data_IF_297924581444
#
_entry.id   IF_297924581444
#
_cell.length_a   1.000
_cell.length_b   1.000
_cell.length_c   1.000
_cell.angle_alpha   90.00
_cell.angle_beta   90.00
_cell.angle_gamma   90.00
#
_symmetry.space_group_name_H-M   'P 1'
#
loop_
_entity.id
_entity.type
_entity.pdbx_description
1 polymer ?
#
# COMPACT_ATOMS: atom_id res chain seq x y z
N UNK A 1 -20.80 6.84 26.60
CA UNK A 1 -21.52 5.73 25.67
C UNK A 1 -19.92 5.39 25.03
N UNK A 2 -19.82 4.13 24.82
CA UNK A 2 -18.79 3.37 24.24
C UNK A 2 -19.57 2.52 23.11
N UNK A 3 -19.20 3.04 21.35
CA UNK A 3 -19.24 2.33 20.39
C UNK A 3 -17.98 1.99 19.50
N UNK A 4 -18.09 0.31 19.48
CA UNK A 4 -17.29 -0.43 18.79
C UNK A 4 -17.78 -1.01 17.73
N UNK A 5 -16.86 -0.93 16.60
CA UNK A 5 -17.45 -1.06 15.07
C UNK A 5 -16.56 -1.81 14.33
N UNK A 6 -17.10 -3.02 14.35
CA UNK A 6 -16.00 -3.77 13.51
C UNK A 6 -16.38 -3.54 11.82
N UNK A 7 -15.11 -2.64 11.37
CA UNK A 7 -14.69 -1.97 10.28
C UNK A 7 -14.29 -2.68 8.80
N UNK A 8 -13.77 -3.99 9.12
CA UNK A 8 -13.27 -5.18 8.44
C UNK A 8 -12.93 -5.01 7.28
N UNK A 9 -14.67 -5.66 7.19
CA UNK A 9 -15.41 -5.57 5.75
C UNK A 9 -15.03 -4.14 4.62
N UNK A 10 -15.48 -3.48 5.22
CA UNK A 10 -15.53 -2.17 4.28
C UNK A 10 -14.30 -1.54 4.34
N UNK A 11 -13.45 -1.12 5.27
CA UNK A 11 -11.64 -1.56 5.02
C UNK A 11 -11.01 -2.42 3.48
N UNK A 12 -11.22 -3.33 3.48
CA UNK A 12 -11.14 -4.35 2.21
C UNK A 12 -12.01 -3.55 1.39
N UNK A 13 -13.31 -3.91 1.07
CA UNK A 13 -13.47 -3.41 0.18
C UNK A 13 -13.55 -1.97 -0.45
N UNK A 14 -13.86 -1.13 -0.04
CA UNK A 14 -13.18 0.68 -0.05
C UNK A 14 -12.40 1.19 -0.23
N UNK A 15 -11.16 0.74 0.81
CA UNK A 15 -9.87 1.35 1.07
C UNK A 15 -8.87 0.39 0.70
N UNK A 16 -8.68 -1.10 1.22
CA UNK A 16 -8.05 -1.92 0.54
C UNK A 16 -7.89 -2.03 -0.88
N UNK A 17 -9.18 -2.55 -1.52
CA UNK A 17 -8.92 -3.23 -2.97
C UNK A 17 -8.71 -2.00 -3.79
N UNK A 18 -9.30 -0.09 -3.82
CA UNK A 18 -8.71 0.11 -4.84
C UNK A 18 -6.99 0.51 -4.84
N UNK A 19 -6.71 0.53 -3.69
CA UNK A 19 -5.31 0.26 -3.28
C UNK A 19 -4.12 -0.52 -3.58
N UNK A 20 -5.07 -1.96 -4.27
CA UNK A 20 -4.44 -2.83 -4.39
C UNK A 20 -4.66 -2.57 -6.30
N UNK A 21 -5.84 -2.37 -6.83
CA UNK A 21 -5.76 -2.01 -8.03
C UNK A 21 -4.66 -0.98 -8.73
N UNK A 22 -4.51 -0.04 -7.56
CA UNK A 22 -3.69 1.32 -8.00
C UNK A 22 -2.05 0.48 -7.76
N UNK A 23 -2.01 -0.75 -7.52
CA UNK A 23 -0.43 -0.97 -6.87
C UNK A 23 -0.24 -0.49 -6.03
N UNK A 24 -0.45 0.38 -4.93
CA UNK A 24 -0.76 1.52 -4.14
C UNK A 24 0.60 1.22 -3.66
N UNK A 25 1.63 2.09 -3.51
CA UNK A 25 2.96 1.75 -3.19
C UNK A 25 3.89 2.90 -2.52
N UNK A 26 3.91 3.70 -2.03
CA UNK A 26 4.61 5.14 -1.63
C UNK A 26 5.86 4.88 -0.94
N UNK A 27 6.80 5.71 -2.37
CA UNK A 27 8.49 5.82 -2.00
C UNK A 27 8.67 4.05 -2.54
N UNK A 28 7.77 3.78 -3.24
CA UNK A 28 8.51 2.27 -3.94
C UNK A 28 8.74 1.26 -2.67
N UNK A 29 8.42 1.35 -1.72
CA UNK A 29 8.17 0.43 -0.32
C UNK A 29 7.25 0.26 0.83
N UNK A 30 6.48 1.45 0.79
CA UNK A 30 5.64 1.45 2.07
C UNK A 30 4.26 1.24 1.33
N UNK A 31 3.38 0.44 1.73
CA UNK A 31 2.38 -0.23 1.30
C UNK A 31 0.79 0.57 2.16
N UNK A 32 1.13 1.58 2.66
CA UNK A 32 -0.26 2.39 3.20
C UNK A 32 -0.55 1.63 4.13
N UNK A 33 -0.52 0.84 4.80
CA UNK A 33 -1.26 -0.13 5.22
C UNK A 33 -1.69 1.12 6.96
N UNK A 34 -0.98 1.85 7.32
CA UNK A 34 -1.29 2.90 8.49
C UNK A 34 -2.32 3.93 7.60
N UNK A 35 -1.74 4.43 6.73
CA UNK A 35 -2.58 5.37 5.97
C UNK A 35 -3.89 5.45 5.53
N UNK A 36 -4.04 4.02 5.02
CA UNK A 36 -5.28 3.54 4.35
C UNK A 36 -6.59 3.66 5.37
N UNK A 37 -6.06 3.39 6.67
CA UNK A 37 -7.20 3.32 7.85
C UNK A 37 -7.62 4.22 8.39
N UNK A 38 -7.05 5.50 8.49
CA UNK A 38 -7.43 6.50 9.21
C UNK A 38 -8.85 7.47 8.18
N UNK A 39 -8.91 7.75 6.54
CA UNK A 39 -9.69 8.19 6.19
C UNK A 39 -11.35 7.23 6.51
N UNK A 40 -11.35 5.66 7.17
CA UNK A 40 -12.22 4.97 7.47
C UNK A 40 -12.52 5.66 8.82
N UNK A 41 -11.55 5.65 9.85
CA UNK A 41 -12.20 5.66 10.98
C UNK A 41 -12.60 7.25 11.31
N UNK A 42 -12.00 8.36 10.29
CA UNK A 42 -12.34 9.44 10.35
C UNK A 42 -13.81 9.62 9.99
N UNK A 43 -14.13 9.23 8.81
CA UNK A 43 -15.10 9.03 8.89
C UNK A 43 -16.49 8.32 9.54
N UNK A 44 -15.99 7.17 10.00
CA UNK A 44 -16.89 7.07 10.81
C UNK A 44 -16.86 7.82 12.16
N UNK A 45 -15.82 8.55 12.76
CA UNK A 45 -16.31 9.19 13.43
C UNK A 45 -16.82 10.34 13.23
N UNK A 46 -17.16 10.97 12.16
CA UNK A 46 -18.15 12.12 11.42
C UNK A 46 -19.36 11.26 11.37
N UNK A 47 -19.71 9.86 10.93
CA UNK A 47 -21.01 9.66 10.79
C UNK A 47 -21.66 9.62 12.77
N UNK A 48 -20.64 8.89 14.22
CA UNK A 48 -21.38 9.10 14.78
C UNK A 48 -21.34 10.00 15.41
N UNK A 49 -20.58 11.06 15.13
CA UNK A 49 -21.02 12.53 15.81
C UNK A 49 -21.63 13.43 15.51
N UNK A 50 -22.38 13.00 14.24
CA UNK A 50 -23.91 13.54 13.66
C UNK A 50 -24.86 12.68 14.40
N UNK A 51 -24.85 11.30 14.56
CA UNK A 51 -25.71 10.70 15.16
C UNK A 51 -26.03 10.61 16.81
N UNK A 52 -24.76 11.40 17.17
CA UNK A 52 -24.87 11.93 19.08
C UNK A 52 -25.36 13.21 19.06
N UNK A 53 -25.56 14.08 17.92
CA UNK A 53 -25.66 15.61 17.73
C UNK A 53 -24.60 16.11 18.27
N UNK A 54 -23.34 15.43 18.60
CA UNK A 54 -22.20 16.19 18.89
C UNK A 54 -21.30 17.68 18.19
N UNK A 55 -21.07 18.69 18.57
CA UNK A 55 -20.30 19.83 18.05
C UNK A 55 -18.57 19.54 17.54
N UNK A 56 -18.26 18.67 19.04
CA UNK A 56 -16.93 18.39 19.24
C UNK A 56 -16.09 17.12 18.36
N UNK A 57 -15.45 16.88 17.63
CA UNK A 57 -14.61 15.49 17.91
C UNK A 57 -12.97 15.55 18.14
N UNK A 58 -12.46 14.61 18.48
CA UNK A 58 -11.17 14.54 19.08
C UNK A 58 -9.89 13.53 18.46
N UNK A 59 -9.01 13.91 18.55
CA UNK A 59 -8.00 12.70 18.56
C UNK A 59 -6.78 12.58 18.92
N UNK A 60 -5.95 11.93 18.92
CA UNK A 60 -4.96 11.79 19.97
C UNK A 60 -3.49 12.21 18.94
N UNK A 61 -3.31 11.90 17.54
CA UNK A 61 -2.58 12.62 17.27
C UNK A 61 -1.14 13.15 17.31
N UNK A 62 -0.07 13.35 17.69
CA UNK A 62 1.07 14.17 17.56
C UNK A 62 1.17 15.01 16.32
N UNK A 63 1.73 16.13 16.82
CA UNK A 63 1.85 17.56 15.86
C UNK A 63 3.08 16.94 15.03
N UNK A 64 3.98 16.11 15.02
CA UNK A 64 5.15 15.94 13.83
C UNK A 64 4.37 14.47 13.27
N UNK A 65 3.59 13.74 13.46
CA UNK A 65 2.93 12.83 12.63
C UNK A 65 2.20 12.65 11.20
N UNK A 66 2.23 12.19 9.86
CA UNK A 66 0.87 12.44 9.13
C UNK A 66 -0.17 12.19 9.76
N UNK A 67 -0.58 11.67 10.37
CA UNK A 67 -1.86 11.19 11.30
C UNK A 67 -2.88 12.41 11.34
N UNK A 68 -2.05 13.50 12.13
CA UNK A 68 -2.95 14.47 12.11
C UNK A 68 -3.51 15.48 10.87
N UNK A 69 -2.92 15.33 9.99
CA UNK A 69 -3.14 15.70 8.32
C UNK A 69 -4.24 14.95 8.11
N UNK A 70 -4.48 13.36 8.01
CA UNK A 70 -5.13 12.47 7.33
C UNK A 70 -6.36 12.49 8.60
N UNK A 71 -6.34 12.36 9.03
CA UNK A 71 -7.78 12.47 10.78
C UNK A 71 -8.83 14.06 10.39
N UNK A 72 -7.53 15.24 10.25
CA UNK A 72 -8.33 16.47 10.06
C UNK A 72 -8.39 17.08 8.58
N UNK A 73 -8.00 16.41 7.78
CA UNK A 73 -8.21 16.24 6.31
C UNK A 73 -9.69 16.04 5.90
N UNK A 74 -9.76 14.82 6.48
CA UNK A 74 -11.10 13.64 6.15
C UNK A 74 -11.78 14.59 7.69
N UNK A 75 -11.62 14.77 8.29
CA UNK A 75 -12.64 15.55 9.07
C UNK A 75 -13.63 17.13 8.58
N UNK A 76 -12.73 17.66 7.87
CA UNK A 76 -12.74 18.85 7.19
C UNK A 76 -13.74 18.64 5.60
N UNK A 77 -13.44 17.57 5.30
CA UNK A 77 -14.17 17.42 3.93
C UNK A 77 -15.81 16.98 4.22
N UNK A 78 -15.65 16.29 5.46
CA UNK A 78 -16.68 15.49 5.48
C UNK A 78 -17.61 15.43 6.33
N UNK A 79 -17.03 16.26 7.32
CA UNK A 79 -17.95 17.16 8.45
C UNK A 79 -17.49 18.23 8.90
N UNK A 80 -17.28 19.41 7.99
CA UNK A 80 -16.86 20.70 8.20
C UNK A 80 -17.27 21.32 9.30
N UNK A 81 -18.46 21.32 9.55
CA UNK A 81 -19.39 21.97 10.79
C UNK A 81 -18.63 21.17 12.33
N UNK A 82 -17.94 19.91 12.45
CA UNK A 82 -17.68 19.91 12.91
C UNK A 82 -16.30 20.40 13.98
N UNK A 83 -15.86 20.95 15.39
CA UNK A 83 -14.70 21.36 15.88
C UNK A 83 -13.45 20.28 16.43
N UNK A 84 -12.70 19.97 15.78
CA UNK A 84 -11.48 19.37 15.83
C UNK A 84 -10.90 19.87 17.09
N UNK A 85 -10.66 19.04 17.98
CA UNK A 85 -9.37 19.10 19.52
C UNK A 85 -8.27 18.05 19.10
N UNK A 86 -7.86 18.33 19.13
CA UNK A 86 -6.04 17.61 19.26
C UNK A 86 -5.57 17.64 20.66
N UNK A 87 -5.59 17.53 21.72
CA UNK A 87 -5.39 17.42 22.72
C UNK A 87 -3.53 17.60 22.69
N UNK A 88 -2.83 16.39 22.35
CA UNK A 88 -1.05 16.57 22.01
C UNK A 88 -0.52 17.51 21.27
N UNK A 89 -1.55 18.61 20.76
CA UNK A 89 -0.99 19.82 20.48
C UNK A 89 -1.57 21.11 21.00
N UNK A 90 -1.71 20.35 22.11
CA UNK A 90 -2.96 21.88 22.71
C UNK A 90 -2.45 21.64 24.24
N UNK A 91 -2.21 20.62 24.70
CA UNK A 91 -2.09 20.03 26.01
C UNK A 91 -0.73 20.73 26.36
N UNK A 92 -0.66 21.09 27.78
CA UNK A 92 0.74 21.66 28.22
C UNK A 92 1.49 20.10 28.98
N UNK A 93 1.55 18.94 28.37
CA UNK A 93 1.64 17.54 29.02
C UNK A 93 3.04 17.79 27.61
N UNK A 94 4.70 17.45 28.01
CA UNK A 94 6.02 17.40 27.35
C UNK A 94 6.12 16.34 27.07
N UNK A 95 5.96 15.27 27.85
CA UNK A 95 6.62 13.89 27.97
C UNK A 95 5.02 12.82 28.22
N UNK A 96 5.17 11.39 28.09
CA UNK A 96 4.45 10.33 28.35
C UNK A 96 4.41 10.27 29.80
N UNK A 97 5.85 10.54 30.71
CA UNK A 97 5.92 10.66 32.34
C UNK A 97 4.83 11.47 32.83
N UNK A 98 4.96 12.76 31.93
CA UNK A 98 3.82 13.96 32.95
C UNK A 98 2.42 13.84 32.46
N UNK A 99 2.36 12.70 31.21
CA UNK A 99 0.34 12.63 31.10
C UNK A 99 0.30 11.02 32.11
N UNK A 100 1.41 10.40 32.18
CA UNK A 100 0.92 8.92 33.56
C UNK A 100 0.66 10.06 34.88
N UNK A 101 1.78 10.58 35.30
CA UNK A 101 1.41 11.59 36.46
C UNK A 101 0.32 12.37 36.52
N UNK A 102 -0.08 12.76 35.63
CA UNK A 102 -1.66 13.53 35.19
C UNK A 102 -2.61 12.03 35.32
N UNK A 103 -2.61 11.11 35.14
CA UNK A 103 -3.90 9.60 35.32
C UNK A 103 -3.48 9.33 36.66
N UNK A 104 -2.51 9.01 37.41
CA UNK A 104 -1.98 9.22 38.49
C UNK A 104 -2.49 9.76 39.31
N UNK A 105 -2.65 11.27 39.76
CA UNK A 105 -3.38 12.13 40.22
C UNK A 105 -4.87 12.56 40.06
N UNK A 106 -5.21 12.20 38.64
CA UNK A 106 -7.13 12.10 38.34
C UNK A 106 -7.35 10.54 38.53
N UNK A 107 -6.93 9.48 39.36
CA UNK A 107 -6.95 8.10 39.41
C UNK A 107 -7.91 8.10 38.59
N UNK A 108 -6.97 8.10 37.36
CA UNK A 108 -7.68 7.21 35.88
C UNK A 108 -6.87 5.79 36.01
N UNK A 109 -6.81 4.52 35.58
CA UNK A 109 -6.73 3.66 35.79
C UNK A 109 -6.22 2.85 34.64
N UNK A 110 -4.58 3.54 34.33
CA UNK A 110 -4.03 2.88 33.18
C UNK A 110 -2.97 1.97 33.58
N UNK A 111 -2.68 0.57 32.49
CA UNK A 111 -1.82 0.06 33.14
C UNK A 111 0.00 0.66 32.42
N UNK A 112 0.50 0.74 33.44
CA UNK A 112 1.45 1.62 33.11
C UNK A 112 2.73 0.02 33.02
N UNK A 113 2.43 -0.33 31.76
CA UNK A 113 4.02 -1.41 31.34
C UNK A 113 4.93 -0.80 30.89
N UNK A 114 6.03 -1.34 31.23
CA UNK A 114 7.33 -0.85 30.86
C UNK A 114 7.18 -1.37 29.37
N UNK A 115 6.47 -1.60 28.88
CA UNK A 115 6.12 -2.82 27.62
C UNK A 115 6.59 -1.52 26.38
N UNK A 116 7.95 -2.34 25.68
CA UNK A 116 8.28 -2.14 24.67
C UNK A 116 8.96 -0.81 24.13
N UNK A 117 9.90 -0.71 23.58
CA UNK A 117 10.41 0.65 23.11
C UNK A 117 10.25 1.31 22.05
N UNK A 118 9.36 0.67 21.22
CA UNK A 118 8.49 0.87 19.87
C UNK A 118 7.03 1.13 20.04
N UNK A 119 6.94 2.32 19.05
CA UNK A 119 5.47 3.16 19.10
C UNK A 119 4.36 1.88 17.38
N UNK A 120 4.07 1.17 18.11
CA UNK A 120 3.48 0.27 16.67
C UNK A 120 1.85 0.83 16.55
N UNK A 121 1.81 0.47 14.90
CA UNK A 121 0.68 0.64 14.82
C UNK A 121 -0.18 -0.10 13.85
N UNK A 122 -0.99 -1.37 14.20
CA UNK A 122 -1.33 -2.37 13.11
C UNK A 122 -2.66 -2.27 13.06
N UNK A 123 -3.00 -2.99 11.67
CA UNK A 123 -4.29 -3.51 11.17
C UNK A 123 -4.51 -4.35 10.22
N UNK A 124 -5.34 -4.82 9.66
CA UNK A 124 -5.61 -6.02 8.58
C UNK A 124 -4.57 -6.02 7.74
N UNK A 125 -4.03 -4.70 7.48
CA UNK A 125 -3.11 -4.51 5.74
C UNK A 125 -1.78 -4.75 6.33
N UNK A 126 -1.22 -4.30 7.56
CA UNK A 126 -0.26 -4.05 7.87
C UNK A 126 0.33 -3.36 9.01
N UNK A 127 1.64 -3.35 9.72
CA UNK A 127 1.65 -2.89 10.83
C UNK A 127 2.91 -1.94 10.34
N UNK A 128 3.31 -0.78 11.07
CA UNK A 128 4.23 0.56 11.15
C UNK A 128 4.79 0.30 12.64
N UNK A 129 5.97 0.36 13.06
CA UNK A 129 6.60 0.03 14.27
C UNK A 129 8.03 1.26 13.64
N UNK A 130 8.06 2.28 14.86
CA UNK A 130 8.73 3.60 15.22
C UNK A 130 9.53 3.54 16.25
N UNK A 131 10.23 4.82 16.64
CA UNK A 131 10.62 4.69 18.17
C UNK A 131 11.72 3.91 18.85
N UNK A 132 12.16 4.24 19.51
CA UNK A 132 13.74 3.79 20.33
C UNK A 132 14.72 3.86 19.41
N UNK A 133 15.52 2.21 19.36
CA UNK A 133 16.55 2.43 18.13
C UNK A 133 16.37 2.34 16.94
N UNK A 134 15.39 2.23 16.63
CA UNK A 134 14.94 2.35 15.41
C UNK A 134 15.05 3.90 14.72
N UNK A 135 15.41 5.17 15.53
CA UNK A 135 15.65 6.04 15.22
C UNK A 135 17.00 6.79 14.89
N UNK A 136 18.09 5.41 15.39
CA UNK A 136 19.11 6.07 14.49
C UNK A 136 19.62 4.70 13.56
N UNK A 137 19.56 5.53 12.61
CA UNK A 137 19.90 5.32 11.16
C UNK A 137 20.72 4.29 11.25
N UNK A 138 21.71 4.27 11.75
CA UNK A 138 23.23 3.26 11.89
C UNK A 138 22.88 1.91 12.00
N UNK A 139 21.54 1.92 13.18
CA UNK A 139 21.46 0.49 13.79
C UNK A 139 20.48 -0.63 12.67
N UNK A 140 20.74 -1.93 12.73
CA UNK A 140 20.01 -2.38 11.99
C UNK A 140 18.63 -2.87 12.94
N UNK A 141 17.20 -2.83 12.23
CA UNK A 141 15.98 -3.20 13.61
C UNK A 141 16.59 -4.48 14.17
N UNK A 142 15.77 -4.48 15.03
CA UNK A 142 16.70 -5.39 16.39
C UNK A 142 15.26 -6.54 15.86
N UNK A 143 15.42 -8.00 15.92
CA UNK A 143 14.53 -8.77 15.89
C UNK A 143 13.28 -8.93 16.33
N UNK A 144 13.06 -7.92 17.73
CA UNK A 144 11.96 -7.79 18.56
C UNK A 144 11.24 -6.78 17.78
N UNK A 145 11.49 -6.02 17.41
CA UNK A 145 10.67 -5.29 16.52
C UNK A 145 9.89 -5.65 15.51
N UNK A 146 9.93 -6.78 14.81
CA UNK A 146 9.33 -7.47 14.19
C UNK A 146 7.88 -8.44 14.57
N UNK A 147 6.69 -8.13 14.41
CA UNK A 147 5.73 -8.86 14.70
C UNK A 147 4.91 -9.73 14.02
N UNK A 148 4.54 -9.50 12.71
CA UNK A 148 3.75 -10.28 12.08
C UNK A 148 4.84 -11.36 11.19
N UNK A 149 6.21 -10.99 10.95
CA UNK A 149 7.14 -12.24 10.32
C UNK A 149 8.16 -12.85 11.00
N UNK A 150 8.58 -13.65 10.35
CA UNK A 150 9.72 -14.64 10.75
C UNK A 150 10.65 -13.81 10.54
N UNK A 151 11.81 -13.92 10.81
CA UNK A 151 13.39 -13.58 10.39
C UNK A 151 13.30 -14.51 9.07
N UNK A 152 14.32 -14.05 7.69
CA UNK A 152 14.64 -14.90 7.11
C UNK A 152 15.18 -16.41 7.21
N UNK A 153 16.20 -16.10 8.52
CA UNK A 153 16.90 -17.46 8.68
C UNK A 153 15.93 -18.00 9.71
N UNK A 154 15.41 -17.98 10.50
CA UNK A 154 14.22 -18.67 10.86
C UNK A 154 13.09 -19.26 10.16
N UNK A 155 12.78 -18.49 9.05
CA UNK A 155 11.72 -18.89 7.68
C UNK A 155 11.56 -20.39 7.27
N UNK A 156 10.67 -21.12 6.56
CA UNK A 156 11.23 -22.56 6.67
C UNK A 156 11.41 -22.47 5.52
N UNK A 157 12.59 -23.82 5.63
CA UNK A 157 13.75 -23.98 4.44
C UNK A 157 13.16 -24.81 3.14
N UNK A 158 12.36 -25.29 3.24
CA UNK A 158 10.97 -25.13 2.01
C UNK A 158 10.50 -24.64 1.62
N UNK A 159 10.57 -23.67 0.32
CA UNK A 159 9.68 -22.55 -0.41
C UNK A 159 8.00 -23.37 -0.18
N UNK A 160 6.95 -22.12 -0.14
CA UNK A 160 5.79 -22.19 -0.42
C UNK A 160 4.92 -21.66 -1.94
N UNK A 161 4.70 -22.67 -2.21
CA UNK A 161 3.71 -21.97 -3.63
C UNK A 161 2.63 -21.61 -2.96
N UNK A 162 1.92 -20.38 -3.69
CA UNK A 162 0.77 -20.24 -3.80
C UNK A 162 -0.11 -19.82 -5.22
N UNK A 163 -1.10 -20.06 -5.06
CA UNK A 163 -1.85 -19.55 -6.62
C UNK A 163 -2.88 -18.56 -6.39
N UNK A 164 -3.01 -17.54 -6.51
CA UNK A 164 -3.86 -16.24 -6.38
C UNK A 164 -4.70 -16.50 -7.78
N UNK A 165 -5.91 -16.54 -7.58
CA UNK A 165 -6.96 -16.26 -8.73
C UNK A 165 -7.51 -15.10 -8.47
N UNK A 166 -7.65 -13.78 -9.71
CA UNK A 166 -8.52 -12.70 -9.73
C UNK A 166 -9.17 -12.59 -10.71
N UNK A 167 -10.44 -12.14 -10.49
CA UNK A 167 -11.34 -11.70 -11.40
C UNK A 167 -11.60 -9.70 -11.14
N UNK A 168 -11.16 -9.15 -12.25
CA UNK A 168 -11.44 -7.79 -12.60
C UNK A 168 -10.26 -7.22 -11.33
N UNK A 169 -9.30 -7.19 -11.15
CA UNK A 169 -8.34 -6.83 -10.55
C UNK A 169 -8.57 -7.35 -8.81
N UNK A 170 -9.69 -8.09 -8.13
CA UNK A 170 -10.25 -8.28 -7.25
C UNK A 170 -9.80 -9.68 -7.19
N UNK A 171 -8.56 -10.00 -5.84
CA UNK A 171 -8.48 -11.28 -5.71
C UNK A 171 -9.24 -11.98 -4.99
N UNK A 172 -9.90 -13.37 -5.71
CA UNK A 172 -11.30 -13.71 -5.44
C UNK A 172 -10.73 -15.51 -4.89
N UNK A 173 -9.62 -16.05 -5.06
CA UNK A 173 -9.58 -17.44 -4.30
C UNK A 173 -7.73 -17.50 -4.02
N UNK A 174 -7.62 -18.17 -3.32
CA UNK A 174 -5.91 -18.54 -2.73
C UNK A 174 -6.21 -20.12 -2.75
N UNK A 175 -5.03 -20.48 -3.80
CA UNK A 175 -4.96 -21.98 -3.72
C UNK A 175 -6.41 -22.78 -4.13
N UNK A 176 -6.80 -22.35 -4.91
CA UNK A 176 -8.31 -22.87 -5.26
C UNK A 176 -9.56 -22.30 -4.80
N UNK A 177 -9.26 -22.53 -3.10
CA UNK A 177 -10.42 -21.98 -2.51
C UNK A 177 -10.60 -20.52 -2.58
N UNK A 178 -12.28 -20.16 -2.71
CA UNK A 178 -12.88 -18.88 -2.95
C UNK A 178 -12.75 -18.43 -1.25
N UNK A 179 -12.66 -17.15 -0.94
CA UNK A 179 -12.37 -16.71 0.26
C UNK A 179 -12.93 -15.30 0.48
N UNK A 180 -13.78 -14.75 1.12
CA UNK A 180 -13.83 -13.79 1.20
C UNK A 180 -12.85 -12.20 1.53
N UNK A 181 -13.09 -11.37 1.07
CA UNK A 181 -11.11 -10.60 1.40
C UNK A 181 -10.78 -10.19 2.58
N UNK A 182 -11.11 -10.23 3.97
CA UNK A 182 -10.63 -10.37 5.13
C UNK A 182 -9.69 -11.82 5.15
N UNK A 183 -10.52 -12.76 5.40
CA UNK A 183 -10.21 -14.19 5.22
C UNK A 183 -8.84 -14.20 4.44
N UNK A 184 -9.01 -14.26 2.87
CA UNK A 184 -7.75 -13.78 2.25
C UNK A 184 -6.62 -13.24 2.79
N UNK A 185 -6.91 -12.06 3.37
CA UNK A 185 -5.60 -11.03 3.46
C UNK A 185 -5.13 -11.58 5.06
N UNK A 186 -5.90 -12.13 5.73
CA UNK A 186 -5.67 -12.85 7.25
C UNK A 186 -4.60 -13.91 6.57
N UNK A 187 -5.05 -15.04 5.76
CA UNK A 187 -4.35 -16.20 5.15
C UNK A 187 -2.87 -15.76 4.47
N UNK A 188 -2.91 -14.56 3.86
CA UNK A 188 -1.77 -14.27 3.15
C UNK A 188 -1.02 -13.65 3.97
N UNK A 189 -1.43 -12.89 5.10
CA UNK A 189 -0.55 -12.62 6.31
C UNK A 189 0.22 -13.74 6.69
N UNK A 190 -0.60 -14.99 7.31
CA UNK A 190 0.21 -16.01 8.01
C UNK A 190 0.49 -16.05 6.84
N UNK A 191 1.01 -16.94 6.03
CA UNK A 191 1.96 -17.63 4.91
C UNK A 191 2.77 -16.61 4.71
N UNK A 192 2.63 -15.43 4.17
CA UNK A 192 3.71 -14.34 4.28
C UNK A 192 4.42 -14.41 5.23
N UNK A 193 4.51 -13.84 6.57
CA UNK A 193 4.76 -14.32 7.64
C UNK A 193 5.56 -15.64 7.95
N UNK A 194 5.02 -16.26 7.88
CA UNK A 194 5.97 -17.49 7.92
C UNK A 194 6.95 -17.63 7.36
N UNK A 195 7.27 -17.41 6.07
CA UNK A 195 7.85 -17.09 4.79
C UNK A 195 8.74 -15.84 4.80
N UNK A 196 8.73 -14.60 5.79
CA UNK A 196 9.80 -13.65 6.03
C UNK A 196 9.58 -12.52 4.68
N UNK A 197 8.29 -13.15 4.47
CA UNK A 197 7.56 -11.75 3.36
C UNK A 197 7.43 -10.08 4.20
N UNK A 198 7.61 -9.37 3.40
CA UNK A 198 7.15 -8.15 3.48
C UNK A 198 7.48 -7.07 4.38
N UNK A 199 8.75 -7.38 4.99
CA UNK A 199 9.85 -6.44 5.95
C UNK A 199 10.40 -5.37 5.20
N UNK A 200 9.80 -4.43 5.32
CA UNK A 200 10.27 -3.08 4.62
C UNK A 200 11.13 -1.63 6.07
N UNK A 201 12.17 -1.42 5.72
CA UNK A 201 12.95 -0.56 6.49
C UNK A 201 13.15 0.83 5.42
N UNK A 202 12.20 1.82 5.94
CA UNK A 202 12.51 2.47 4.72
C UNK A 202 12.61 4.03 5.39
N UNK A 203 13.77 5.45 4.87
CA UNK A 203 13.14 6.68 5.17
C UNK A 203 12.61 7.25 4.40
N UNK A 204 11.37 7.49 4.82
CA UNK A 204 10.49 8.42 3.76
C UNK A 204 10.08 9.50 3.82
N UNK A 205 9.70 11.09 3.10
CA UNK A 205 9.55 11.97 3.05
C UNK A 205 7.88 11.71 3.66
N UNK A 206 7.89 12.80 4.77
CA UNK A 206 6.73 12.92 5.77
C UNK A 206 6.12 14.21 4.79
N UNK A 207 4.82 14.49 4.75
CA UNK A 207 3.94 15.23 4.05
C UNK A 207 4.31 16.87 4.59
N UNK A 208 4.58 16.72 6.33
CA UNK A 208 4.88 17.83 7.10
C UNK A 208 6.55 18.20 6.71
N UNK A 209 7.36 17.65 5.81
CA UNK A 209 8.44 18.36 5.09
C UNK A 209 9.39 18.47 5.92
N UNK A 210 9.74 16.97 6.76
CA UNK A 210 10.70 16.16 7.30
C UNK A 210 10.85 14.45 7.02
N UNK A 211 12.26 14.09 7.16
CA UNK A 211 12.27 12.94 6.84
C UNK A 211 12.14 11.54 7.92
N UNK A 212 11.35 10.75 7.93
CA UNK A 212 11.56 9.68 9.29
C UNK A 212 11.65 8.59 8.61
N UNK A 213 12.50 7.80 9.69
CA UNK A 213 12.45 5.98 9.65
C UNK A 213 11.34 5.27 10.36
N UNK A 214 10.96 4.54 9.50
CA UNK A 214 9.97 3.70 9.86
C UNK A 214 10.17 1.96 9.08
N UNK A 215 10.25 1.24 10.03
CA UNK A 215 9.69 0.12 10.23
C UNK A 215 8.40 -0.81 9.66
N UNK A 216 8.41 -1.63 8.72
CA UNK A 216 7.07 -1.97 8.37
C UNK A 216 7.07 -3.46 7.60
N UNK A 217 5.63 -4.05 8.49
CA UNK A 217 5.15 -5.23 7.61
C UNK A 217 3.80 -5.46 7.53
N UNK A 218 4.10 -5.78 5.92
CA UNK A 218 2.80 -6.08 5.24
C UNK A 218 3.00 -7.32 4.21
N UNK A 219 3.07 -8.67 4.66
CA UNK A 219 3.04 -9.51 4.26
C UNK A 219 1.77 -9.84 3.02
N UNK A 220 0.71 -9.87 3.51
CA UNK A 220 -0.31 -10.45 2.50
C UNK A 220 -0.46 -8.80 1.18
N UNK A 221 -0.20 -7.22 1.72
CA UNK A 221 0.07 -6.61 0.54
C UNK A 221 0.92 -6.97 -0.56
N UNK A 222 2.03 -7.08 -0.19
CA UNK A 222 3.34 -7.29 -0.60
C UNK A 222 2.77 -8.31 -1.69
N UNK A 223 2.83 -9.98 -1.38
CA UNK A 223 2.08 -10.52 -1.66
C UNK A 223 1.07 -10.84 -3.34
N UNK A 224 0.12 -9.83 -2.46
CA UNK A 224 -1.36 -9.45 -3.58
C UNK A 224 -0.60 -8.34 -4.55
N UNK A 225 0.40 -7.26 -3.98
CA UNK A 225 0.39 -6.47 -5.19
C UNK A 225 1.41 -6.63 -5.90
N UNK A 226 2.25 -7.94 -5.83
CA UNK A 226 3.20 -8.42 -6.83
C UNK A 226 2.79 -9.29 -7.68
N UNK A 227 1.63 -9.92 -7.02
CA UNK A 227 0.61 -10.92 -8.23
C UNK A 227 -0.21 -9.99 -9.11
N UNK A 228 -0.95 -9.00 -8.31
CA UNK A 228 -1.31 -8.13 -9.64
C UNK A 228 -0.97 -7.43 -10.65
N UNK A 229 0.65 -6.77 -10.26
CA UNK A 229 1.36 -6.39 -11.53
C UNK A 229 1.62 -6.99 -12.64
N UNK A 230 1.45 -8.39 -12.10
CA UNK A 230 2.23 -9.63 -12.82
C UNK A 230 0.83 -9.95 -14.10
N UNK A 231 -0.45 -9.80 -13.48
CA UNK A 231 -1.50 -10.23 -14.39
C UNK A 231 -2.25 -9.21 -15.19
N UNK A 232 -1.69 -7.68 -14.77
CA UNK A 232 -1.76 -6.41 -15.00
C UNK A 232 -0.85 -6.08 -16.29
N UNK A 233 0.83 -6.78 -16.31
CA UNK A 233 1.34 -7.39 -17.27
C UNK A 233 1.01 -7.92 -18.29
N UNK A 234 0.10 -8.92 -18.03
CA UNK A 234 -0.31 -10.03 -19.06
C UNK A 234 -1.68 -9.33 -19.84
N UNK A 235 -2.62 -8.64 -19.13
CA UNK A 235 -3.38 -8.18 -19.63
C UNK A 235 -3.94 -6.50 -20.06
N UNK A 236 -2.72 -5.81 -19.73
CA UNK A 236 -2.67 -4.68 -20.42
C UNK A 236 -2.25 -4.26 -21.36
N UNK A 237 -2.36 -3.15 -22.68
CA UNK A 237 -1.59 -2.66 -23.05
C UNK A 237 -0.62 -2.09 -22.73
N UNK A 238 0.23 -1.98 -23.76
CA UNK A 238 1.76 -1.06 -23.53
C UNK A 238 1.48 0.26 -23.49
N UNK A 239 0.67 1.06 -23.65
CA UNK A 239 0.43 2.36 -23.30
C UNK A 239 0.11 2.55 -22.09
N UNK A 240 -1.25 1.85 -21.68
CA UNK A 240 -1.92 1.82 -20.78
C UNK A 240 -1.49 1.05 -19.41
N UNK A 241 -0.51 0.19 -19.56
CA UNK A 241 0.51 -0.47 -18.51
C UNK A 241 1.52 0.90 -17.81
N UNK A 242 2.02 1.79 -19.22
CA UNK A 242 3.28 2.39 -18.87
C UNK A 242 2.56 3.93 -18.56
N UNK A 243 1.50 4.53 -18.72
CA UNK A 243 0.67 5.36 -18.28
C UNK A 243 0.33 5.32 -16.87
N UNK A 244 -0.28 4.18 -16.52
CA UNK A 244 -1.05 3.56 -14.90
C UNK A 244 -0.05 4.00 -14.06
N UNK A 245 1.24 3.86 -14.47
CA UNK A 245 2.67 3.27 -13.62
C UNK A 245 2.70 4.77 -12.95
N UNK A 246 2.29 5.90 -13.80
CA UNK A 246 2.69 7.65 -12.95
C UNK A 246 1.35 7.84 -12.45
N UNK A 247 0.15 7.11 -12.37
CA UNK A 247 -0.97 7.48 -12.02
C UNK A 247 -1.15 6.43 -10.35
N UNK A 248 -0.09 5.42 -10.52
CA UNK A 248 -0.01 4.44 -9.21
C UNK A 248 0.73 5.44 -8.40
N UNK A 249 1.85 5.84 -8.72
CA UNK A 249 2.93 6.86 -7.55
C UNK A 249 1.86 8.19 -6.98
N UNK A 250 1.31 8.54 -8.15
CA UNK A 250 0.33 9.60 -7.60
C UNK A 250 -0.71 9.72 -6.73
N UNK A 251 -1.32 7.97 -7.27
CA UNK A 251 -2.22 7.71 -6.39
C UNK A 251 -2.00 7.16 -4.48
N UNK A 252 -0.82 6.78 -4.90
CA UNK A 252 0.10 6.50 -3.41
C UNK A 252 0.20 7.87 -2.73
N UNK A 253 0.80 8.74 -3.47
CA UNK A 253 0.95 9.88 -2.39
C UNK A 253 -0.09 11.01 -1.93
N UNK A 254 -0.98 11.00 -3.18
CA UNK A 254 -2.70 11.68 -2.30
C UNK A 254 -3.24 10.45 -0.80
N UNK A 255 -2.69 9.38 -0.92
CA UNK A 255 -3.47 8.54 0.03
C UNK A 255 -2.53 9.02 1.49
N UNK A 256 -1.31 8.97 0.97
CA UNK A 256 -0.31 9.06 2.24
C UNK A 256 -0.46 10.53 2.73
N UNK A 257 -0.48 11.75 2.24
CA UNK A 257 -1.12 12.95 2.41
C UNK A 257 -2.34 12.97 3.21
N UNK A 258 -3.36 12.45 3.27
CA UNK A 258 -4.38 12.14 3.51
C UNK A 258 -5.30 12.73 2.85
N UNK A 259 -4.92 12.86 1.67
CA UNK A 259 -6.35 13.29 0.47
C UNK A 259 -7.07 12.54 0.03
N UNK A 260 -7.68 11.71 0.30
CA UNK A 260 -8.61 10.27 0.31
C UNK A 260 -9.66 10.91 -0.39
N UNK A 261 -10.38 11.82 0.09
CA UNK A 261 -11.57 11.91 -0.33
C UNK A 261 -11.66 13.22 -1.00
N UNK A 262 -10.10 13.31 -2.12
CA UNK A 262 -10.40 14.77 -2.72
C UNK A 262 -10.86 14.55 -4.44
N UNK A 263 -11.00 15.43 -5.20
CA UNK A 263 -11.81 15.14 -6.13
C UNK A 263 -10.63 14.65 -7.43
N UNK A 264 -9.58 14.82 -7.20
CA UNK A 264 -8.52 14.32 -8.23
C UNK A 264 -8.12 13.01 -7.78
N UNK A 265 -8.43 12.42 -6.31
CA UNK A 265 -8.52 11.01 -5.72
C UNK A 265 -9.67 10.38 -6.46
N UNK A 266 -10.86 10.93 -6.55
CA UNK A 266 -12.32 9.86 -7.18
C UNK A 266 -11.70 10.11 -8.62
N UNK A 267 -11.11 11.13 -9.37
CA UNK A 267 -11.18 11.23 -10.99
C UNK A 267 -10.13 9.53 -11.24
N UNK A 268 -8.97 9.72 -10.47
CA UNK A 268 -7.99 8.82 -10.64
C UNK A 268 -8.55 7.25 -10.24
N UNK A 269 -9.39 7.05 -8.97
CA UNK A 269 -10.30 5.83 -8.53
C UNK A 269 -11.39 5.41 -9.91
N UNK A 270 -11.70 6.23 -10.76
CA UNK A 270 -12.28 5.59 -12.48
C UNK A 270 -11.49 5.53 -13.13
N UNK A 271 -10.33 6.15 -13.21
CA UNK A 271 -9.25 5.54 -14.04
C UNK A 271 -8.85 4.35 -14.06
N UNK A 272 -8.66 3.73 -12.36
CA UNK A 272 -7.90 2.43 -12.42
C UNK A 272 -9.16 1.52 -12.24
N UNK A 273 -10.38 2.02 -11.91
CA UNK A 273 -11.79 0.85 -11.95
C UNK A 273 -11.48 0.87 -13.58
N UNK A 274 -11.78 1.40 -14.71
CA UNK A 274 -11.75 1.35 -16.14
C UNK A 274 -10.32 0.30 -16.22
N UNK A 275 -9.11 0.27 -15.80
CA UNK A 275 -8.22 -0.71 -16.25
C UNK A 275 -7.77 -2.01 -15.58
N UNK A 276 -9.09 -2.39 -14.59
CA UNK A 276 -9.65 -3.43 -14.22
C UNK A 276 -10.06 -4.46 -15.16
N UNK A 277 -10.90 -3.85 -15.87
CA UNK A 277 -11.96 -4.87 -16.85
C UNK A 277 -11.76 -5.88 -17.34
N UNK A 278 -9.98 -6.07 -17.87
CA UNK A 278 -9.66 -7.82 -18.59
C UNK A 278 -8.38 -8.25 -17.03
N UNK A 279 -8.03 -7.59 -16.17
CA UNK A 279 -7.39 -7.85 -15.12
C UNK A 279 -7.72 -9.09 -14.33
N UNK A 280 -7.88 -10.59 -14.79
CA UNK A 280 -8.64 -11.83 -14.80
C UNK A 280 -7.51 -12.99 -14.94
N UNK A 281 -7.64 -13.62 -13.75
CA UNK A 281 -6.73 -14.60 -14.08
C UNK A 281 -6.16 -15.13 -12.98
N UNK A 282 -5.28 -15.87 -12.61
CA UNK A 282 -4.12 -16.79 -11.76
C UNK A 282 -2.54 -16.60 -12.39
N UNK A 283 -2.24 -16.02 -10.94
CA UNK A 283 -0.82 -15.90 -10.83
C UNK A 283 -0.28 -17.23 -9.54
N UNK A 284 0.77 -18.06 -9.74
CA UNK A 284 1.60 -18.83 -8.93
C UNK A 284 2.87 -18.21 -8.61
N UNK A 285 3.03 -18.03 -7.05
CA UNK A 285 4.12 -17.76 -6.64
C UNK A 285 4.45 -19.22 -5.74
N UNK A 286 6.03 -18.73 -5.78
CA UNK A 286 6.81 -19.31 -4.69
C UNK A 286 7.30 -18.40 -3.84
N UNK A 287 7.28 -18.46 -2.40
CA UNK A 287 7.55 -17.69 -1.61
C UNK A 287 8.77 -18.66 -0.41
N UNK A 288 9.64 -17.93 -0.32
CA UNK A 288 10.89 -18.14 0.06
C UNK A 288 12.05 -16.93 0.76
N UNK A 289 12.10 -17.08 2.30
CA UNK A 289 13.37 -16.39 3.20
C UNK A 289 13.20 -15.08 2.75
N UNK A 290 11.70 -14.01 2.90
CA UNK A 290 12.08 -13.10 2.20
C UNK A 290 11.54 -12.57 0.86
N UNK A 291 11.76 -13.69 -0.03
CA UNK A 291 11.83 -13.21 -1.26
C UNK A 291 10.66 -13.72 -2.05
N UNK A 292 9.77 -13.32 -3.17
CA UNK A 292 8.56 -13.87 -4.14
C UNK A 292 8.89 -13.85 -5.48
N UNK A 293 8.91 -15.13 -5.88
CA UNK A 293 9.12 -15.63 -7.04
C UNK A 293 8.02 -15.83 -8.09
N UNK A 294 7.89 -15.08 -9.44
CA UNK A 294 6.97 -15.54 -9.86
C UNK A 294 6.67 -16.64 -10.60
N UNK A 295 5.96 -17.82 -10.47
CA UNK A 295 6.15 -18.92 -11.35
C UNK A 295 5.66 -19.34 -12.61
N UNK A 296 4.63 -18.76 -12.91
CA UNK A 296 3.44 -18.74 -13.94
C UNK A 296 2.15 -17.84 -13.47
N UNK A 297 1.70 -17.02 -14.99
CA UNK A 297 0.81 -16.66 -15.09
C UNK A 297 -0.25 -17.31 -16.33
N UNK A 298 -1.60 -17.04 -15.70
CA UNK A 298 -2.76 -17.97 -16.53
C UNK A 298 -3.92 -16.79 -16.70
N UNK A 299 -4.30 -16.32 -17.45
CA UNK A 299 -5.06 -15.40 -18.06
C UNK A 299 -5.80 -15.98 -19.40
N UNK A 300 -7.12 -15.66 -19.54
CA UNK A 300 -8.31 -15.85 -20.78
C UNK A 300 -8.33 -14.58 -21.45
N UNK A 301 -8.15 -13.34 -20.57
CA UNK A 301 -7.84 -12.18 -21.26
C UNK A 301 -6.02 -11.90 -21.70
N UNK A 302 -5.59 -12.71 -21.70
CA UNK A 302 -3.83 -12.47 -21.71
C UNK A 302 -3.75 -11.62 -23.45
N UNK A 303 -3.24 -11.16 -23.31
CA UNK A 303 -2.45 -10.39 -24.34
C UNK A 303 -1.04 -11.10 -25.02
N UNK A 304 -0.52 -11.91 -24.32
CA UNK A 304 0.51 -12.58 -24.55
C UNK A 304 0.02 -13.49 -25.93
N UNK A 305 0.52 -13.26 -27.04
CA UNK A 305 0.44 -14.58 -28.34
C UNK A 305 1.58 -15.34 -28.73
N UNK A 306 1.78 -16.80 -27.97
CA UNK A 306 3.24 -17.39 -28.11
C UNK A 306 3.35 -17.31 -29.93
N UNK A 307 2.60 -17.48 -30.81
CA UNK A 307 2.47 -17.74 -31.76
C UNK A 307 2.89 -16.35 -32.39
N UNK A 308 2.89 -14.78 -31.69
CA UNK A 308 3.64 -13.82 -32.40
C UNK A 308 5.12 -13.68 -31.40
N UNK A 309 5.52 -14.59 -30.22
CA UNK A 309 6.33 -14.08 -29.66
C UNK A 309 7.64 -15.44 -30.09
N UNK A 310 7.27 -16.54 -30.79
CA UNK A 310 7.89 -17.61 -30.55
C UNK A 310 9.13 -17.35 -31.90
N UNK A 311 10.02 -18.19 -32.28
CA UNK A 311 11.08 -18.30 -33.17
C UNK A 311 10.61 -19.70 -33.72
N UNK A 312 10.09 -20.24 -32.99
CA UNK A 312 9.79 -21.69 -34.17
C UNK A 312 8.69 -21.34 -35.23
N UNK A 313 8.45 -22.85 -35.73
CA UNK A 313 8.46 -22.61 -37.23
C UNK A 313 6.91 -22.16 -37.15
N UNK A 314 5.78 -22.23 -35.82
CA UNK A 314 4.62 -21.54 -35.92
C UNK A 314 4.58 -19.94 -35.45
N UNK A 315 5.89 -19.37 -35.82
CA UNK A 315 5.52 -17.82 -35.68
C UNK A 315 4.68 -17.18 -36.91
N UNK A 316 4.27 -16.34 -36.64
CA UNK A 316 3.79 -15.54 -37.16
C UNK A 316 3.31 -14.02 -37.25
N UNK A 317 4.55 -13.35 -36.81
CA UNK A 317 4.94 -11.95 -36.90
C UNK A 317 5.19 -11.83 -38.31
N UNK A 318 5.00 -10.52 -38.57
CA UNK A 318 5.93 -10.15 -39.98
C UNK A 318 6.59 -9.60 -39.64
N UNK A 319 7.86 -10.19 -39.80
CA UNK A 319 9.50 -9.52 -39.72
C UNK A 319 9.85 -8.47 -40.66
N UNK A 320 9.16 -8.44 -41.74
CA UNK A 320 9.48 -7.52 -42.61
C UNK A 320 8.71 -6.50 -42.20
N UNK A 321 8.04 -6.00 -41.76
CA UNK A 321 7.00 -4.84 -41.43
C UNK A 321 8.14 -3.72 -40.48
N UNK A 322 9.22 -4.72 -39.89
CA UNK A 322 10.28 -4.08 -38.52
C UNK A 322 10.95 -2.73 -39.63
N UNK A 323 11.46 -3.36 -41.28
CA UNK A 323 12.53 -2.26 -41.15
C UNK A 323 11.62 -0.73 -41.67
N UNK A 324 10.29 -1.23 -41.58
CA UNK A 324 9.65 0.25 -42.27
C UNK A 324 9.65 1.05 -41.13
N UNK A 325 8.73 -0.07 -39.91
CA UNK A 325 8.86 0.65 -38.83
C UNK A 325 9.65 1.53 -38.06
N UNK A 326 10.49 1.26 -38.18
CA UNK A 326 12.11 1.46 -37.52
C UNK A 326 12.76 3.03 -38.05
N UNK A 327 12.80 2.95 -39.92
CA UNK A 327 13.01 4.20 -39.86
C UNK A 327 11.95 5.08 -40.18
N UNK A 328 10.86 4.77 -39.93
CA UNK A 328 9.65 6.37 -39.26
C UNK A 328 9.94 6.49 -37.65
N UNK A 329 10.16 5.29 -36.83
CA UNK A 329 10.34 6.27 -35.33
C UNK A 329 11.54 6.98 -35.21
N UNK A 330 12.72 6.16 -35.97
CA UNK A 330 13.78 6.79 -36.07
C UNK A 330 13.85 8.39 -36.16
N UNK A 331 12.87 8.79 -37.16
CA UNK A 331 13.10 9.53 -38.31
C UNK A 331 13.24 10.94 -37.24
N UNK A 332 12.86 11.28 -36.32
CA UNK A 332 13.23 12.74 -34.96
C UNK A 332 14.32 12.42 -34.43
N UNK A 333 14.72 11.84 -34.35
CA UNK A 333 16.31 11.03 -33.40
C UNK A 333 16.94 11.27 -34.67
N UNK A 334 16.92 10.77 -35.85
CA UNK A 334 17.97 11.36 -36.94
C UNK A 334 18.26 12.64 -37.10
N UNK A 335 17.14 12.95 -37.06
CA UNK A 335 17.60 14.75 -37.30
C UNK A 335 18.67 15.55 -36.21
N UNK A 336 17.93 14.66 -34.78
CA UNK A 336 18.34 15.14 -33.60
C UNK A 336 20.35 15.47 -33.64
N UNK A 337 20.34 13.76 -34.27
CA UNK A 337 21.72 13.49 -34.34
C UNK A 337 22.52 14.32 -35.28
N UNK A 338 22.01 14.61 -36.36
CA UNK A 338 22.50 15.11 -37.63
C UNK A 338 23.13 17.03 -36.94
N UNK A 339 22.13 17.89 -35.91
CA UNK A 339 22.13 18.76 -35.73
C UNK A 339 23.49 18.43 -34.42
N UNK A 340 23.13 17.59 -33.51
CA UNK A 340 24.38 17.10 -32.89
C UNK A 340 25.55 17.38 -33.47
N UNK A 341 26.00 16.58 -34.15
CA UNK A 341 27.09 16.76 -35.35
C UNK A 341 27.61 18.17 -35.96
N UNK A 342 26.45 18.79 -36.72
CA UNK A 342 26.98 20.12 -36.54
C UNK A 342 27.73 21.40 -35.82
N UNK A 343 27.45 20.48 -34.21
CA UNK A 343 27.81 21.02 -33.27
C UNK A 343 29.24 20.51 -32.74
N UNK A 344 29.66 19.62 -33.29
CA UNK A 344 31.38 18.62 -33.09
C UNK A 344 32.20 18.61 -34.10
N UNK A 345 31.90 19.53 -34.75
CA UNK A 345 33.11 20.43 -36.11
C UNK A 345 33.14 21.57 -35.47
#
# INVERSE_FOLDING_TARGET
KVIIKDLKKEFVRDYITPAIYANALYEGKYYLATALSRPLIAKEVVRVAREENATFIAHGCTGKGNDQLRFELTFNLLGPELKVIAPLRQWPFKSREEEIDYCRKCNIPVEISKESPYSIDKNLWGISIECGILEDIKEAPPEDAYILTNSPDKAPSRPKMVEIEFKKGMPIKLDGKRLDGVSLINRLNEIGGECAIGRTDLIEDRAIGIKSREVYEAPAATILISAHKELESLTLDRETLQYKSLIEQKYAQLIYNGLFFTPLKEALDRFIDKTQEYVSGKIRLKLYKGNIQIISRESRDSLYSKKLATYSKEDTFNQKASEGFIKILGLPYKLTAKRRRDYRL
#
